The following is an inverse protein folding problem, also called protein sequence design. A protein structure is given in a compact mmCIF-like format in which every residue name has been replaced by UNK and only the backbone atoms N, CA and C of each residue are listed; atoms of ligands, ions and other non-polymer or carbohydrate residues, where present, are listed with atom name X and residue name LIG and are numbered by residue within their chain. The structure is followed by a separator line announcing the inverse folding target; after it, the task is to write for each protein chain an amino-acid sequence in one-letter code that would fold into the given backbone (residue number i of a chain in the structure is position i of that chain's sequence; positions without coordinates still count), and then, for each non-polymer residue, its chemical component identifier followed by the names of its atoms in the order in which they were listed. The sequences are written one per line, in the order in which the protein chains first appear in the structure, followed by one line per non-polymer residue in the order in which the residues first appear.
data_IF_091121642017
#
_entry.id   IF_091121642017
#
_cell.length_a   1.000
_cell.length_b   1.000
_cell.length_c   1.000
_cell.angle_alpha   90.00
_cell.angle_beta   90.00
_cell.angle_gamma   90.00
#
_symmetry.space_group_name_H-M   'P 1'
#
loop_
_entity.id
_entity.type
_entity.pdbx_description
1 polymer ?
#
# COMPACT_ATOMS: atom_id res chain seq x y z
N UNK A 1 29.23 -60.71 -28.47
CA UNK A 1 28.98 -59.48 -27.41
C UNK A 1 27.29 -59.49 -26.80
N UNK A 2 26.79 -59.58 -25.71
CA UNK A 2 25.81 -59.48 -25.27
C UNK A 2 24.54 -58.41 -25.50
N UNK A 3 23.82 -58.58 -26.39
CA UNK A 3 23.20 -57.24 -26.50
C UNK A 3 22.31 -56.47 -24.97
N UNK A 4 22.11 -55.73 -25.09
CA UNK A 4 21.36 -54.69 -23.88
C UNK A 4 20.23 -55.53 -23.64
N UNK A 5 19.43 -55.81 -24.14
CA UNK A 5 17.97 -56.87 -24.69
C UNK A 5 18.42 -58.40 -23.69
N UNK A 6 19.04 -58.64 -23.84
CA UNK A 6 19.57 -60.19 -23.40
C UNK A 6 20.38 -60.26 -22.33
N UNK A 7 20.72 -59.35 -21.46
CA UNK A 7 21.06 -58.55 -20.36
C UNK A 7 19.76 -58.69 -18.93
N UNK A 8 18.36 -57.95 -19.71
CA UNK A 8 17.52 -57.46 -18.91
C UNK A 8 16.71 -58.46 -19.26
N UNK A 9 17.02 -59.62 -19.82
CA UNK A 9 15.79 -60.80 -20.07
C UNK A 9 15.96 -61.67 -19.22
N UNK A 10 17.42 -61.65 -18.09
CA UNK A 10 17.49 -62.48 -17.00
C UNK A 10 16.83 -62.12 -16.11
N UNK A 11 15.96 -62.55 -15.04
CA UNK A 11 14.71 -62.39 -13.94
C UNK A 11 15.62 -61.66 -13.20
N UNK A 12 16.48 -62.10 -12.88
CA UNK A 12 17.60 -61.36 -11.50
C UNK A 12 18.23 -60.11 -12.19
N UNK A 13 18.56 -59.49 -13.35
CA UNK A 13 19.24 -58.23 -13.61
C UNK A 13 17.81 -57.21 -13.97
N UNK A 14 16.30 -58.03 -14.01
CA UNK A 14 15.61 -56.90 -14.51
C UNK A 14 15.24 -56.60 -12.83
N UNK A 15 15.24 -57.18 -11.95
CA UNK A 15 14.75 -56.95 -10.49
C UNK A 15 15.76 -56.32 -9.98
N UNK A 16 17.07 -56.44 -10.31
CA UNK A 16 18.35 -55.42 -9.46
C UNK A 16 18.14 -53.78 -10.20
N UNK A 17 17.54 -54.16 -11.36
CA UNK A 17 17.56 -52.56 -12.69
C UNK A 17 16.16 -51.76 -11.80
N UNK A 18 15.37 -52.60 -11.83
CA UNK A 18 13.82 -51.72 -10.90
C UNK A 18 14.79 -51.87 -9.51
N UNK A 19 15.19 -52.40 -8.77
CA UNK A 19 15.73 -51.97 -7.43
C UNK A 19 16.31 -50.56 -7.59
N UNK A 20 17.39 -50.42 -8.71
CA UNK A 20 18.15 -49.29 -8.74
C UNK A 20 16.88 -47.84 -9.06
N UNK A 21 16.19 -48.03 -10.09
CA UNK A 21 15.13 -47.27 -10.38
C UNK A 21 14.68 -46.60 -8.92
N UNK A 22 14.24 -47.15 -8.20
CA UNK A 22 13.15 -47.26 -6.73
C UNK A 22 13.91 -46.56 -6.20
N UNK A 23 15.39 -46.76 -6.14
CA UNK A 23 15.98 -46.09 -5.18
C UNK A 23 16.42 -44.87 -5.53
N UNK A 24 16.82 -44.39 -6.97
CA UNK A 24 16.97 -43.76 -7.69
C UNK A 24 16.06 -42.20 -7.17
N UNK A 25 14.56 -43.07 -7.61
CA UNK A 25 13.68 -42.54 -7.80
C UNK A 25 12.77 -41.85 -6.14
N UNK A 26 13.40 -42.42 -5.39
CA UNK A 26 13.33 -42.04 -3.54
C UNK A 26 14.10 -41.14 -3.31
N UNK A 27 15.13 -40.94 -3.89
CA UNK A 27 16.58 -39.94 -4.17
C UNK A 27 15.64 -38.35 -4.52
N UNK A 28 15.37 -38.74 -5.37
CA UNK A 28 14.99 -37.52 -6.75
C UNK A 28 13.39 -37.19 -5.71
N UNK A 29 12.85 -37.58 -5.49
CA UNK A 29 11.31 -37.40 -4.58
C UNK A 29 11.51 -36.83 -3.30
N UNK A 30 12.78 -37.42 -2.18
CA UNK A 30 13.26 -36.55 -1.16
C UNK A 30 13.67 -35.30 -1.38
N UNK A 31 15.05 -35.04 -2.56
CA UNK A 31 15.33 -33.66 -3.08
C UNK A 31 14.24 -32.61 -3.21
N UNK A 32 13.49 -33.00 -4.13
CA UNK A 32 12.20 -32.46 -4.39
C UNK A 32 11.06 -32.00 -3.11
N UNK A 33 10.75 -32.70 -2.56
CA UNK A 33 10.23 -32.17 -1.47
C UNK A 33 11.08 -31.39 -0.30
N UNK A 34 12.09 -31.70 -0.19
CA UNK A 34 12.97 -30.91 0.37
C UNK A 34 13.34 -28.92 -0.10
N UNK A 35 13.19 -29.03 -1.36
CA UNK A 35 13.05 -27.56 -2.34
C UNK A 35 11.69 -27.64 -2.46
N UNK A 36 10.76 -27.96 -2.16
CA UNK A 36 9.37 -27.45 -2.24
C UNK A 36 9.24 -27.28 -0.46
N UNK A 37 9.52 -27.99 0.58
CA UNK A 37 9.03 -27.28 1.95
C UNK A 37 10.02 -26.04 2.07
N UNK A 38 11.44 -25.72 1.72
CA UNK A 38 12.01 -24.61 1.72
C UNK A 38 11.39 -23.41 0.66
N UNK A 39 10.97 -23.46 0.02
CA UNK A 39 9.93 -22.83 -0.95
C UNK A 39 8.82 -22.05 -0.37
N UNK A 40 8.02 -23.09 -0.09
CA UNK A 40 6.93 -23.06 0.98
C UNK A 40 6.94 -21.85 1.65
N UNK A 41 8.52 -22.49 3.07
CA UNK A 41 8.70 -21.59 3.88
C UNK A 41 8.48 -19.86 3.47
N UNK A 42 9.46 -19.69 2.69
CA UNK A 42 9.56 -18.21 1.94
C UNK A 42 8.32 -17.44 1.27
N UNK A 43 7.37 -18.70 0.75
CA UNK A 43 6.15 -18.19 0.54
C UNK A 43 5.36 -17.79 1.35
N UNK A 44 5.41 -18.74 2.75
CA UNK A 44 4.61 -18.15 3.86
C UNK A 44 5.15 -16.88 4.26
N UNK A 45 6.27 -16.66 4.61
CA UNK A 45 6.88 -15.61 5.20
C UNK A 45 7.05 -14.80 4.30
N UNK A 46 6.53 -14.63 3.15
CA UNK A 46 5.92 -13.22 2.24
C UNK A 46 4.68 -13.20 2.37
N UNK A 47 3.66 -13.98 2.63
CA UNK A 47 2.30 -13.58 2.74
C UNK A 47 1.93 -12.95 4.31
N UNK A 48 2.72 -13.43 4.97
CA UNK A 48 2.37 -13.24 6.43
C UNK A 48 2.84 -11.73 6.98
N UNK A 49 3.86 -11.16 6.00
CA UNK A 49 4.14 -9.58 6.09
C UNK A 49 3.44 -8.95 4.90
N UNK A 50 3.14 -9.26 3.78
CA UNK A 50 1.59 -8.97 3.10
C UNK A 50 0.56 -8.77 4.36
N UNK A 51 0.22 -9.62 4.52
CA UNK A 51 -1.06 -9.31 5.31
C UNK A 51 -0.88 -8.33 6.46
N UNK A 52 0.44 -8.18 7.13
CA UNK A 52 0.28 -7.23 8.08
C UNK A 52 0.70 -5.99 7.72
N UNK A 53 0.95 -5.78 6.52
CA UNK A 53 1.51 -4.58 5.72
C UNK A 53 -0.84 -4.03 5.45
N UNK A 54 -1.07 -5.34 4.69
CA UNK A 54 -2.51 -4.53 4.49
C UNK A 54 -3.59 -4.61 5.55
N UNK A 55 -3.21 -5.16 6.36
CA UNK A 55 -3.99 -4.34 8.01
C UNK A 55 -3.80 -3.93 8.95
N UNK A 56 -2.13 -2.78 8.20
CA UNK A 56 -1.77 -1.76 8.73
C UNK A 56 -2.60 -0.60 8.24
N UNK A 57 -2.08 -1.01 6.59
CA UNK A 57 -2.67 -0.07 5.53
C UNK A 57 -4.49 -0.15 5.63
N UNK A 58 -5.06 -1.12 5.94
CA UNK A 58 -6.37 -0.88 6.52
C UNK A 58 -6.80 0.16 7.56
N UNK A 59 -5.67 0.48 8.80
CA UNK A 59 -5.74 1.27 9.51
C UNK A 59 -4.73 2.86 9.28
N UNK A 60 -4.82 3.46 8.05
CA UNK A 60 -4.07 4.02 7.66
C UNK A 60 -5.35 5.13 6.99
N UNK A 61 -4.98 6.97 7.97
CA UNK A 61 -5.60 7.72 6.87
C UNK A 61 -4.42 8.14 6.19
N UNK A 62 -4.61 9.03 4.85
CA UNK A 62 -4.24 9.53 3.62
C UNK A 62 -4.69 10.64 3.17
N UNK A 63 -4.47 11.47 3.68
CA UNK A 63 -4.67 13.12 3.21
C UNK A 63 -3.96 13.31 2.02
N UNK A 64 -4.74 13.86 1.32
CA UNK A 64 -4.27 14.34 0.11
C UNK A 64 -5.18 15.90 0.21
N UNK A 65 -4.32 17.05 -0.46
CA UNK A 65 -4.89 18.59 -0.96
C UNK A 65 -4.78 18.39 -2.03
N UNK A 66 -5.85 19.28 -2.74
CA UNK A 66 -5.92 19.45 -4.22
C UNK A 66 -6.84 20.84 -4.30
N UNK A 67 -6.63 21.75 -5.56
CA UNK A 67 -7.58 22.60 -5.76
C UNK A 67 -8.39 22.40 -6.86
N UNK A 68 -9.53 22.56 -6.95
CA UNK A 68 -10.38 22.38 -8.14
C UNK A 68 -11.36 23.92 -8.14
N UNK A 69 -11.49 24.06 -9.74
CA UNK A 69 -12.05 24.87 -9.81
C UNK A 69 -13.72 24.47 -10.43
N UNK A 70 -15.19 25.27 -9.60
CA UNK A 70 -15.92 23.97 -10.13
C UNK A 70 -16.74 25.78 -10.13
N UNK A 71 -17.07 25.49 -11.77
CA UNK A 71 -18.66 26.71 -11.35
C UNK A 71 -17.72 27.73 -11.53
N UNK A 72 -16.79 28.56 -11.73
CA UNK A 72 -15.95 30.02 -11.24
C UNK A 72 -15.79 29.89 -9.64
N UNK A 73 -15.53 29.13 -8.87
CA UNK A 73 -15.26 29.23 -7.28
C UNK A 73 -14.15 28.15 -7.34
N UNK A 74 -12.80 28.75 -6.47
CA UNK A 74 -11.77 28.21 -6.36
C UNK A 74 -11.77 27.02 -4.93
N UNK A 75 -12.11 25.84 -4.68
CA UNK A 75 -12.25 24.99 -3.98
C UNK A 75 -11.22 24.46 -3.73
N UNK A 76 -10.53 24.41 -2.08
CA UNK A 76 -9.58 23.90 -1.71
C UNK A 76 -9.95 22.12 -0.89
N UNK A 77 -9.86 21.06 -1.66
CA UNK A 77 -10.46 20.05 -1.69
C UNK A 77 -9.14 19.02 -0.56
N UNK A 78 -9.46 18.45 0.69
CA UNK A 78 -8.85 17.62 1.23
C UNK A 78 -9.46 15.86 1.07
N UNK A 79 -9.04 15.10 0.71
CA UNK A 79 -9.52 14.35 0.59
C UNK A 79 -8.82 12.96 1.49
N UNK A 80 -9.11 11.98 1.59
CA UNK A 80 -8.94 10.68 2.19
C UNK A 80 -8.72 9.57 1.52
N UNK A 81 -7.77 9.41 1.20
CA UNK A 81 -7.60 7.94 0.10
C UNK A 81 -7.45 6.64 0.98
N UNK A 82 -7.42 6.90 1.94
CA UNK A 82 -7.08 5.97 3.14
C UNK A 82 -8.34 4.85 3.28
N UNK A 83 -8.31 3.98 4.12
CA UNK A 83 -9.32 2.98 4.46
C UNK A 83 -9.67 3.03 6.35
N UNK A 84 -8.83 4.28 7.04
CA UNK A 84 -9.54 4.78 8.26
C UNK A 84 -9.70 6.21 8.02
N UNK A 85 -10.37 6.77 9.45
CA UNK A 85 -10.92 8.14 9.80
C UNK A 85 -9.72 8.69 9.93
N UNK A 86 -9.49 9.93 9.26
CA UNK A 86 -8.17 11.09 9.65
C UNK A 86 -8.37 11.47 11.15
N UNK A 87 -8.25 12.00 12.44
CA UNK A 87 -8.81 12.99 13.23
C UNK A 87 -7.96 13.68 13.65
N UNK A 88 -8.32 14.69 14.58
CA UNK A 88 -7.40 15.84 15.01
C UNK A 88 -6.98 16.50 13.59
N UNK A 89 -7.29 16.66 12.71
CA UNK A 89 -6.39 17.58 11.14
C UNK A 89 -6.23 18.63 11.26
N UNK A 90 -5.25 19.15 11.06
CA UNK A 90 -4.91 20.49 10.99
C UNK A 90 -4.23 20.61 9.71
N UNK A 91 -4.40 22.03 9.41
CA UNK A 91 -4.19 22.65 8.08
C UNK A 91 -3.38 23.68 8.31
N UNK A 92 -2.24 23.82 7.74
CA UNK A 92 -1.43 25.06 7.44
C UNK A 92 -1.28 25.49 5.85
N UNK A 93 -1.30 26.85 5.76
CA UNK A 93 -0.87 27.36 4.20
C UNK A 93 -0.23 28.24 4.55
N UNK A 94 0.86 28.46 3.75
CA UNK A 94 2.18 29.03 4.24
C UNK A 94 2.78 28.81 5.34
N UNK A 95 2.76 27.87 6.16
CA UNK A 95 3.06 27.98 7.55
C UNK A 95 2.02 28.47 8.55
N UNK A 96 0.71 28.74 8.09
CA UNK A 96 -0.10 29.75 9.15
C UNK A 96 -1.56 28.66 8.99
N UNK A 97 -1.82 28.53 10.32
CA UNK A 97 -4.03 28.43 9.97
C UNK A 97 -4.50 28.59 8.69
N UNK A 98 -5.11 27.35 8.44
CA UNK A 98 -6.16 27.78 7.41
C UNK A 98 -7.03 29.09 7.46
N UNK A 99 -7.38 29.32 9.00
CA UNK A 99 -8.49 30.49 9.31
C UNK A 99 -7.93 31.85 8.96
N UNK A 100 -6.46 31.90 9.65
CA UNK A 100 -5.59 32.95 9.01
C UNK A 100 -5.33 33.22 7.79
N UNK A 101 -5.63 32.60 6.88
CA UNK A 101 -5.37 32.49 5.51
C UNK A 101 -6.05 33.47 4.83
N UNK A 102 -5.45 34.91 4.08
CA UNK A 102 -6.54 35.69 3.69
C UNK A 102 -7.84 35.21 2.47
N UNK A 103 -7.38 33.66 1.72
CA UNK A 103 -8.33 33.72 0.94
C UNK A 103 -9.62 32.86 1.37
N UNK A 104 -9.07 32.59 2.84
CA UNK A 104 -10.63 31.44 3.85
C UNK A 104 -11.49 32.60 4.23
N UNK A 105 -12.64 31.98 3.87
CA UNK A 105 -14.00 32.62 4.00
C UNK A 105 -14.04 32.64 6.00
N UNK A 106 -14.34 33.72 5.95
CA UNK A 106 -14.73 33.68 7.51
C UNK A 106 -16.07 33.26 7.80
N UNK A 107 -16.26 32.36 9.19
CA UNK A 107 -17.35 31.89 9.36
C UNK A 107 -17.34 30.29 9.00
N UNK A 108 -16.41 29.74 8.03
CA UNK A 108 -16.23 28.23 7.71
C UNK A 108 -15.64 27.69 8.86
N UNK A 109 -15.65 26.43 9.59
CA UNK A 109 -15.84 25.73 10.39
C UNK A 109 -14.30 24.86 9.74
N UNK A 110 -13.47 24.91 10.51
CA UNK A 110 -12.06 23.70 10.57
C UNK A 110 -12.78 22.35 10.71
N UNK A 111 -12.26 21.69 9.63
CA UNK A 111 -12.73 20.18 9.85
C UNK A 111 -12.05 19.65 10.75
N UNK A 112 -12.40 18.76 11.64
CA UNK A 112 -11.64 17.87 12.81
C UNK A 112 -11.62 16.46 12.40
N UNK A 113 -12.08 15.82 11.55
CA UNK A 113 -11.90 14.55 10.85
C UNK A 113 -12.65 14.22 9.33
N UNK A 114 -11.73 13.44 8.49
CA UNK A 114 -12.38 13.30 7.53
C UNK A 114 -12.59 11.78 7.31
N UNK A 115 -13.76 11.02 6.97
CA UNK A 115 -14.07 9.54 6.89
C UNK A 115 -12.86 8.99 5.48
N UNK A 116 -13.07 7.76 5.81
CA UNK A 116 -13.03 7.11 4.79
C UNK A 116 -12.73 7.11 3.64
N UNK A 117 -11.99 7.13 2.60
CA UNK A 117 -12.58 7.45 1.27
C UNK A 117 -13.41 8.11 1.06
N UNK A 118 -13.40 9.60 1.80
CA UNK A 118 -14.07 10.91 1.71
C UNK A 118 -13.52 12.22 1.66
N UNK A 119 -14.19 12.98 0.94
CA UNK A 119 -13.71 14.50 0.84
C UNK A 119 -14.36 15.33 1.84
N UNK A 120 -13.48 16.21 1.86
CA UNK A 120 -14.08 17.61 2.58
C UNK A 120 -13.57 18.85 1.36
N UNK A 121 -14.53 19.80 0.79
CA UNK A 121 -14.20 21.11 0.68
C UNK A 121 -14.19 22.03 0.93
N UNK A 122 -13.44 23.02 1.03
CA UNK A 122 -13.54 24.72 1.92
C UNK A 122 -13.40 25.52 0.34
N UNK A 123 -14.42 26.23 0.41
CA UNK A 123 -14.41 27.29 -0.77
C UNK A 123 -13.68 28.18 -0.55
N UNK A 124 -12.40 28.82 -0.95
CA UNK A 124 -11.97 30.05 -1.24
C UNK A 124 -12.13 30.80 -1.95
N UNK A 125 -12.03 31.90 -1.49
CA UNK A 125 -11.54 33.58 -2.49
C UNK A 125 -10.37 33.92 -2.74
N UNK A 126 -9.87 33.21 -3.63
CA UNK A 126 -8.39 33.30 -4.90
C UNK A 126 -8.89 34.65 -5.55
N UNK A 127 -8.18 35.62 -5.15
CA UNK A 127 -8.49 36.81 -5.98
C UNK A 127 -6.85 37.54 -6.81
N UNK A 128 -6.80 38.05 -7.59
CA UNK A 128 -5.61 38.31 -8.26
C UNK A 128 -5.28 39.44 -7.20
N UNK A 129 -3.94 39.31 -7.05
CA UNK A 129 -2.92 39.49 -6.24
C UNK A 129 -2.39 38.50 -4.93
N UNK A 130 -3.29 37.66 -4.79
CA UNK A 130 -2.63 36.86 -3.44
C UNK A 130 -1.45 36.05 -4.24
N UNK A 131 -0.58 35.38 -3.57
CA UNK A 131 0.75 34.27 -3.59
C UNK A 131 -0.42 33.17 -5.19
N UNK A 132 0.75 32.71 -5.94
CA UNK A 132 -0.05 32.00 -7.38
C UNK A 132 0.75 30.44 -6.33
N UNK A 133 1.30 30.22 -5.22
CA UNK A 133 1.94 29.33 -4.76
C UNK A 133 1.40 29.36 -2.95
N UNK A 134 1.18 27.95 -2.84
CA UNK A 134 0.68 27.75 -1.57
C UNK A 134 1.19 26.29 -1.09
N UNK A 135 2.16 26.46 -0.07
CA UNK A 135 2.56 25.18 0.46
C UNK A 135 1.43 24.98 1.31
N UNK A 136 0.77 23.44 1.26
CA UNK A 136 -0.04 23.35 2.63
C UNK A 136 0.41 22.35 3.07
N UNK A 137 0.59 22.23 4.26
CA UNK A 137 0.53 20.92 5.12
C UNK A 137 -0.60 20.36 5.86
N UNK A 138 -0.64 19.03 5.63
CA UNK A 138 -1.62 18.69 6.86
C UNK A 138 -1.39 17.54 7.46
N UNK A 139 -1.52 17.92 9.26
CA UNK A 139 -0.98 16.83 10.05
C UNK A 139 -2.30 16.53 10.44
N UNK A 140 -2.80 14.81 10.79
CA UNK A 140 -3.81 14.08 11.05
C UNK A 140 -3.55 12.62 12.45
N UNK A 141 -4.02 12.14 13.01
CA UNK A 141 -3.94 11.21 13.71
C UNK A 141 -4.88 10.11 12.99
N UNK A 142 -4.44 9.05 13.09
CA UNK A 142 -5.25 7.91 12.76
C UNK A 142 -5.05 6.39 13.88
N UNK A 143 -5.80 5.24 13.46
CA UNK A 143 -5.70 4.16 14.33
C UNK A 143 -4.39 3.73 13.75
N UNK A 144 -3.31 4.30 12.91
CA UNK A 144 -2.22 2.81 12.71
C UNK A 144 -1.61 3.38 13.91
N UNK A 145 -1.24 4.24 14.47
CA UNK A 145 -0.67 4.86 16.09
C UNK A 145 0.29 5.80 15.49
N UNK A 146 0.82 6.41 14.04
CA UNK A 146 1.54 7.00 13.84
C UNK A 146 0.70 8.18 13.47
N UNK A 147 1.07 9.73 13.67
CA UNK A 147 0.78 10.71 13.14
C UNK A 147 0.94 11.10 11.84
N UNK A 148 0.12 11.13 11.20
CA UNK A 148 0.24 11.54 9.76
C UNK A 148 0.61 12.92 8.96
N UNK A 149 1.37 12.92 8.19
CA UNK A 149 1.91 14.38 7.40
C UNK A 149 1.97 14.23 5.92
N UNK A 150 1.07 15.75 5.50
CA UNK A 150 1.18 15.89 3.91
C UNK A 150 1.71 16.83 3.80
N UNK A 151 2.37 17.15 2.92
CA UNK A 151 3.15 18.60 2.36
C UNK A 151 3.32 18.06 0.82
N UNK A 152 2.72 19.62 0.05
CA UNK A 152 2.32 20.31 -1.05
C UNK A 152 2.38 21.48 -1.55
N UNK A 153 3.11 22.11 -2.64
CA UNK A 153 2.45 23.38 -2.82
C UNK A 153 1.78 22.57 -4.07
N UNK A 154 0.40 23.58 -3.95
CA UNK A 154 -0.62 23.78 -4.43
C UNK A 154 -0.37 25.36 -5.92
N UNK A 155 -0.69 24.77 -7.24
CA UNK A 155 -0.76 26.54 -8.04
C UNK A 155 -2.22 26.66 -8.64
N UNK A 156 -2.48 27.80 -8.46
CA UNK A 156 -3.56 28.56 -8.80
C UNK A 156 -3.11 28.51 -10.57
#
# INVERSE_FOLDING_TARGET
MMSIADWFSSSGNAALAAFFISLISVFVAAAALYTSCKTQKRQVEIEEIREKDRQREMRKADLVARLEDENGRDLLVIENKGAAEARDVMILINGRPLYEYRGFLRGEQEIRSVGPFSSFHYLMALTMGMDPFFEITISWVDDSGEAGRYNTTLTY
#
